data_IF_100838660162
#
_entry.id   IF_100838660162
#
_cell.length_a   1.000
_cell.length_b   1.000
_cell.length_c   1.000
_cell.angle_alpha   90.00
_cell.angle_beta   90.00
_cell.angle_gamma   90.00
#
_symmetry.space_group_name_H-M   'P 1'
#
loop_
_entity.id
_entity.type
_entity.pdbx_description
1 polymer ?
#
# COMPACT_ATOMS: atom_id res chain seq x y z
N UNK A 1 5.91 24.38 -20.16
CA UNK A 1 4.12 24.16 -19.83
C UNK A 1 3.64 25.27 -19.27
N UNK A 2 2.49 25.81 -19.85
CA UNK A 2 1.35 26.32 -19.58
C UNK A 2 1.06 26.90 -17.65
N UNK A 3 0.50 27.71 -16.74
CA UNK A 3 0.22 27.36 -15.49
C UNK A 3 -1.00 26.57 -15.37
N UNK A 4 -2.23 26.66 -16.22
CA UNK A 4 -3.59 25.84 -16.56
C UNK A 4 -2.63 24.54 -16.22
N UNK A 5 -1.93 24.13 -17.47
CA UNK A 5 -2.01 22.49 -17.79
C UNK A 5 -0.89 22.38 -16.74
N UNK A 6 0.11 22.67 -15.73
CA UNK A 6 0.35 22.36 -14.45
C UNK A 6 -0.88 22.17 -13.39
N UNK A 7 -1.63 22.95 -13.57
CA UNK A 7 -3.16 22.91 -12.04
C UNK A 7 -3.85 21.46 -12.51
N UNK A 8 -4.02 21.55 -13.84
CA UNK A 8 -4.80 20.21 -14.35
C UNK A 8 -4.22 19.21 -14.10
N UNK A 9 -2.92 18.91 -14.69
CA UNK A 9 -2.60 17.61 -14.00
C UNK A 9 -1.85 17.48 -12.62
N UNK A 10 -2.39 18.44 -11.32
CA UNK A 10 -2.06 18.30 -10.15
C UNK A 10 -3.56 17.77 -9.80
N UNK A 11 -4.73 18.20 -10.24
CA UNK A 11 -5.84 18.19 -10.28
C UNK A 11 -6.23 16.61 -10.54
N UNK A 12 -5.71 16.01 -11.58
CA UNK A 12 -5.79 14.63 -11.96
C UNK A 12 -4.70 13.45 -11.33
N UNK A 13 -3.64 14.18 -10.55
CA UNK A 13 -2.85 13.54 -9.67
C UNK A 13 -4.16 13.20 -8.02
N UNK A 14 -4.62 14.40 -7.72
CA UNK A 14 -5.44 14.62 -6.65
C UNK A 14 -6.23 13.51 -6.57
N UNK A 15 -7.62 13.57 -8.09
CA UNK A 15 -8.50 12.57 -8.51
C UNK A 15 -7.77 11.31 -8.22
N UNK A 16 -6.75 10.43 -8.77
CA UNK A 16 -6.18 9.27 -8.86
C UNK A 16 -5.61 9.20 -7.64
N UNK A 17 -5.09 9.79 -6.33
CA UNK A 17 -5.01 10.09 -4.76
C UNK A 17 -6.36 9.42 -4.21
N UNK A 18 -7.47 9.87 -4.37
CA UNK A 18 -8.99 9.95 -3.98
C UNK A 18 -9.19 8.09 -4.64
N UNK A 19 -8.99 7.91 -6.01
CA UNK A 19 -9.54 6.38 -6.25
C UNK A 19 -8.98 5.46 -6.32
N UNK A 20 -7.20 5.72 -5.35
CA UNK A 20 -6.68 4.65 -5.22
C UNK A 20 -7.30 4.08 -3.67
N UNK A 21 -7.75 5.23 -2.90
CA UNK A 21 -8.41 4.74 -1.67
C UNK A 21 -9.55 4.12 -1.79
N UNK A 22 -10.64 4.40 -2.93
CA UNK A 22 -11.46 3.35 -2.98
C UNK A 22 -11.79 2.60 -3.18
N UNK A 23 -10.55 1.65 -4.54
CA UNK A 23 -10.17 0.93 -5.13
C UNK A 23 -9.42 -0.21 -3.79
N UNK A 24 -8.44 0.58 -2.85
CA UNK A 24 -8.21 -0.29 -1.52
C UNK A 24 -9.24 -0.59 -0.62
N UNK A 25 -9.98 0.55 -0.50
CA UNK A 25 -11.20 -0.07 0.38
C UNK A 25 -12.48 -1.74 -0.01
N UNK A 26 -12.47 -1.56 -1.34
CA UNK A 26 -12.68 -2.62 -2.18
C UNK A 26 -11.94 -3.62 -2.29
N UNK A 27 -10.46 -3.56 -1.99
CA UNK A 27 -9.62 -4.65 -2.63
C UNK A 27 -9.64 -5.06 -3.60
N UNK A 28 -9.79 -4.06 -4.60
CA UNK A 28 -9.88 -4.11 -6.17
C UNK A 28 -8.47 -4.01 -6.44
N UNK A 29 -7.64 -5.30 -6.29
CA UNK A 29 -6.01 -5.16 -6.65
C UNK A 29 -6.23 -4.76 -8.43
N UNK A 30 -6.67 -4.43 -9.36
CA UNK A 30 -6.24 -4.36 -10.55
C UNK A 30 -6.84 -3.06 -10.92
N UNK A 31 -7.80 -2.42 -9.88
CA UNK A 31 -8.29 -0.91 -10.32
C UNK A 31 -6.50 -0.20 -9.05
N UNK A 32 -5.90 -0.75 -8.09
CA UNK A 32 -5.15 -0.03 -7.57
C UNK A 32 -3.76 -0.23 -8.30
N UNK A 33 -3.60 -1.32 -9.26
CA UNK A 33 -2.24 -1.03 -10.16
C UNK A 33 -2.25 -0.59 -11.02
N UNK A 34 -3.74 -0.42 -11.78
CA UNK A 34 -4.13 0.91 -12.61
C UNK A 34 -4.17 2.54 -12.15
N UNK A 35 -4.23 2.76 -10.92
CA UNK A 35 -3.97 3.96 -10.31
C UNK A 35 -2.47 4.07 -9.98
N UNK A 36 -1.61 3.00 -9.28
CA UNK A 36 -0.56 3.36 -9.39
C UNK A 36 0.49 3.42 -10.63
N UNK A 37 0.10 2.73 -12.17
CA UNK A 37 1.08 3.06 -12.97
C UNK A 37 0.22 4.84 -13.33
N UNK A 38 -0.90 5.28 -13.12
CA UNK A 38 -1.04 6.55 -13.66
C UNK A 38 -0.33 7.60 -12.96
N UNK A 39 -0.63 6.98 -11.37
CA UNK A 39 0.18 8.44 -10.59
C UNK A 39 1.44 8.35 -10.90
N UNK A 40 2.08 6.85 -11.31
CA UNK A 40 4.02 6.84 -11.71
C UNK A 40 3.97 8.17 -12.66
N UNK A 41 3.03 7.98 -14.00
CA UNK A 41 3.02 8.78 -14.58
C UNK A 41 3.03 9.98 -14.69
N UNK A 42 2.42 10.45 -13.90
CA UNK A 42 1.65 11.59 -13.51
C UNK A 42 3.21 12.35 -12.55
N UNK A 43 3.41 11.58 -11.62
CA UNK A 43 4.60 12.11 -11.16
C UNK A 43 6.08 12.66 -11.95
N UNK A 44 6.62 11.74 -12.88
CA UNK A 44 7.21 11.58 -14.05
C UNK A 44 7.39 13.22 -14.73
N UNK A 45 5.81 13.67 -14.87
CA UNK A 45 5.95 14.65 -15.46
C UNK A 45 5.81 16.37 -14.67
N UNK A 46 5.17 15.49 -14.01
CA UNK A 46 5.33 16.82 -12.71
C UNK A 46 6.27 17.02 -11.72
N UNK A 47 7.48 16.09 -11.50
CA UNK A 47 8.97 16.02 -11.00
C UNK A 47 9.52 16.77 -12.41
N UNK A 48 9.54 17.19 -12.84
CA UNK A 48 10.40 17.80 -14.07
C UNK A 48 10.28 19.54 -14.25
N UNK A 49 8.82 19.89 -12.80
CA UNK A 49 8.70 20.80 -12.79
C UNK A 49 9.57 21.95 -11.62
N UNK A 50 10.49 22.67 -12.15
CA UNK A 50 10.91 23.14 -10.99
C UNK A 50 10.58 24.59 -10.00
N UNK A 51 9.71 25.06 -10.39
CA UNK A 51 9.17 26.25 -9.98
C UNK A 51 7.60 26.28 -9.93
N UNK A 52 6.77 25.68 -8.67
CA UNK A 52 5.15 25.34 -8.54
C UNK A 52 4.85 27.10 -8.14
N UNK A 53 4.10 27.51 -8.86
CA UNK A 53 3.20 28.25 -8.48
C UNK A 53 2.55 28.38 -6.95
N UNK A 54 2.45 29.42 -6.19
CA UNK A 54 2.37 29.39 -4.56
C UNK A 54 0.69 29.31 -4.42
N UNK A 55 -0.26 29.62 -5.57
CA UNK A 55 -1.51 28.84 -5.37
C UNK A 55 -1.79 27.27 -5.28
N UNK A 56 -1.04 27.16 -5.73
CA UNK A 56 -0.77 25.68 -6.55
C UNK A 56 -0.24 24.66 -4.91
N UNK A 57 0.22 25.80 -4.42
CA UNK A 57 1.40 24.75 -3.03
C UNK A 57 -0.06 24.33 -2.40
N UNK A 58 -0.86 24.74 -2.08
CA UNK A 58 -2.07 24.27 -1.27
C UNK A 58 -2.63 22.98 -1.41
N UNK A 59 -2.65 22.68 -3.35
CA UNK A 59 -3.17 21.54 -3.87
C UNK A 59 -2.03 20.73 -3.22
N UNK A 60 -0.64 20.76 -3.69
CA UNK A 60 0.18 20.37 -3.80
C UNK A 60 0.49 19.53 -2.19
N UNK A 61 -0.06 20.25 -1.22
CA UNK A 61 -0.15 20.14 0.50
C UNK A 61 -1.30 19.01 0.48
N UNK A 62 -2.56 19.23 0.42
CA UNK A 62 -3.37 18.59 -0.10
C UNK A 62 -3.28 16.74 -0.35
N UNK A 63 -2.73 16.89 -1.88
CA UNK A 63 -2.10 15.85 -2.16
C UNK A 63 -1.39 14.79 -1.16
N UNK A 64 -0.18 15.87 -0.65
CA UNK A 64 0.77 15.07 0.42
C UNK A 64 0.01 14.51 1.60
N UNK A 65 -0.88 15.50 2.32
CA UNK A 65 -1.49 14.36 3.01
C UNK A 65 -2.84 13.42 2.61
N UNK A 66 -3.02 13.31 1.72
CA UNK A 66 -3.97 12.49 1.04
C UNK A 66 -3.18 10.95 1.02
N UNK A 67 -2.11 11.19 0.18
CA UNK A 67 -0.94 10.36 0.19
C UNK A 67 -0.69 9.73 1.48
N UNK A 68 -0.21 10.66 2.21
CA UNK A 68 0.12 9.73 3.70
C UNK A 68 -1.10 9.04 3.94
N UNK A 69 -2.27 9.55 4.07
CA UNK A 69 -3.57 8.49 4.30
C UNK A 69 -3.23 7.32 3.87
N UNK A 70 -3.55 7.31 2.97
CA UNK A 70 -3.45 6.26 1.78
C UNK A 70 -2.47 4.87 2.43
N UNK A 71 -1.11 5.52 2.52
CA UNK A 71 0.27 4.72 3.19
C UNK A 71 -0.40 4.34 4.38
N UNK A 72 -0.83 5.09 5.22
CA UNK A 72 -1.31 4.51 6.52
C UNK A 72 -2.49 3.63 6.46
N UNK A 73 -3.69 3.81 5.83
CA UNK A 73 -4.17 3.08 5.24
C UNK A 73 -3.79 1.01 4.46
N UNK A 74 -2.76 1.37 3.54
CA UNK A 74 -2.17 0.11 3.01
C UNK A 74 -1.13 -0.50 3.98
N UNK A 75 -0.63 0.08 5.22
CA UNK A 75 -0.07 -0.31 6.32
C UNK A 75 -0.85 -1.08 7.16
N UNK A 76 -2.01 -0.77 8.04
CA UNK A 76 -2.69 -1.13 8.51
C UNK A 76 -3.61 -2.29 7.88
N UNK A 77 -4.08 -2.64 6.36
CA UNK A 77 -4.47 -3.68 5.79
C UNK A 77 -3.11 -4.87 6.04
N UNK A 78 -2.00 -4.57 5.12
CA UNK A 78 -0.80 -5.64 5.05
C UNK A 78 -0.83 -6.14 6.39
N UNK A 79 -0.97 -5.24 7.72
CA UNK A 79 -0.82 -5.63 9.16
C UNK A 79 -2.00 -6.63 9.48
N UNK A 80 -3.29 -6.50 9.29
CA UNK A 80 -4.05 -7.56 9.59
C UNK A 80 -4.06 -8.48 8.52
N UNK A 81 -3.78 -8.54 7.42
CA UNK A 81 -3.30 -9.75 6.74
C UNK A 81 -2.49 -10.73 7.14
N UNK A 82 -1.26 -9.88 7.71
CA UNK A 82 -0.31 -10.34 8.61
C UNK A 82 -0.76 -11.49 9.36
N UNK A 83 -1.28 -10.20 10.56
CA UNK A 83 -1.95 -11.07 11.96
C UNK A 83 -3.15 -12.74 11.39
N UNK A 84 -3.92 -11.97 10.65
CA UNK A 84 -5.01 -13.32 9.98
C UNK A 84 -3.92 -14.28 9.54
N UNK A 85 -3.06 -14.09 8.73
CA UNK A 85 -2.31 -15.53 8.64
C UNK A 85 -1.22 -16.17 9.44
N UNK A 86 -0.71 -15.20 10.68
CA UNK A 86 -0.44 -15.87 11.77
C UNK A 86 -1.65 -16.30 12.20
N UNK A 87 -2.71 -16.23 12.54
CA UNK A 87 -3.80 -17.02 13.45
C UNK A 87 -3.88 -18.32 12.18
N UNK A 88 -4.18 -18.36 10.60
CA UNK A 88 -4.27 -19.65 10.27
C UNK A 88 -3.43 -20.58 10.56
N UNK A 89 -1.90 -20.13 10.61
CA UNK A 89 -0.45 -21.12 10.98
C UNK A 89 -0.30 -21.42 12.06
N UNK A 90 -1.07 -20.78 13.30
CA UNK A 90 -1.37 -21.87 14.60
C UNK A 90 -2.31 -22.43 14.40
N UNK A 91 -3.44 -22.25 13.98
CA UNK A 91 -4.43 -23.22 13.37
C UNK A 91 -4.36 -24.57 12.66
N UNK A 92 -3.49 -24.43 11.43
CA UNK A 92 -2.82 -25.57 10.53
C UNK A 92 -2.07 -26.45 10.90
N UNK A 93 -1.79 -26.48 11.86
CA UNK A 93 0.01 -27.20 12.74
C UNK A 93 -1.33 -28.43 13.40
N UNK A 94 -0.70 -29.99 12.64
CA UNK A 94 -1.18 -30.63 13.32
C UNK A 94 -0.67 -30.68 14.95
N UNK A 95 -1.45 -30.69 16.10
CA UNK A 95 -0.69 -31.51 17.23
C UNK A 95 -0.08 -32.46 17.59
N UNK A 96 1.09 -33.08 17.36
CA UNK A 96 1.40 -33.76 16.93
C UNK A 96 1.98 -34.38 18.81
N UNK A 97 0.87 -35.34 19.16
CA UNK A 97 1.40 -36.17 20.36
C UNK A 97 3.07 -36.32 20.31
N UNK A 98 3.58 -36.11 20.84
CA UNK A 98 4.70 -37.46 21.20
C UNK A 98 4.77 -38.39 21.83
N UNK A 99 5.69 -39.45 22.02
CA UNK A 99 5.59 -41.31 22.45
C UNK A 99 5.40 -40.34 24.32
N UNK A 100 5.68 -39.41 24.78
CA UNK A 100 5.47 -38.84 25.94
C UNK A 100 4.29 -38.07 26.43
N UNK A 101 3.04 -38.15 25.21
CA UNK A 101 1.81 -37.30 25.52
C UNK A 101 1.97 -35.71 25.81
N UNK A 102 3.47 -35.41 25.72
CA UNK A 102 3.68 -34.14 25.75
C UNK A 102 3.15 -33.42 23.95
N UNK A 103 2.55 -32.22 23.69
CA UNK A 103 2.30 -31.13 22.58
C UNK A 103 3.54 -30.70 22.21
N UNK A 104 3.86 -30.83 20.73
CA UNK A 104 4.76 -30.12 20.97
C UNK A 104 4.70 -29.36 19.54
N UNK A 105 4.56 -28.20 19.12
CA UNK A 105 3.84 -27.55 18.45
C UNK A 105 5.41 -27.42 17.38
N UNK A 106 5.28 -28.16 16.70
CA UNK A 106 6.42 -27.84 15.35
C UNK A 106 6.09 -26.78 14.54
N UNK A 107 6.55 -25.50 14.82
CA UNK A 107 6.81 -24.30 14.10
C UNK A 107 7.28 -25.03 12.60
N UNK A 108 6.43 -25.42 11.55
CA UNK A 108 7.37 -26.01 10.19
C UNK A 108 7.73 -24.59 9.14
N UNK A 109 7.38 -23.21 9.81
CA UNK A 109 7.80 -21.81 9.02
C UNK A 109 8.90 -21.41 9.89
N UNK A 110 10.10 -22.23 9.88
CA UNK A 110 11.59 -21.99 10.49
C UNK A 110 12.52 -21.56 9.03
N UNK A 111 12.59 -21.70 7.95
CA UNK A 111 13.29 -21.42 7.06
C UNK A 111 13.35 -21.38 5.49
N UNK A 112 12.17 -20.82 4.91
CA UNK A 112 12.21 -20.82 3.59
C UNK A 112 11.58 -18.72 3.41
N UNK A 113 11.41 -18.58 4.82
CA UNK A 113 11.02 -16.72 4.50
C UNK A 113 12.28 -16.43 5.60
N UNK A 114 13.43 -16.72 6.02
CA UNK A 114 14.61 -16.18 6.88
C UNK A 114 15.32 -15.64 6.06
N UNK A 115 15.82 -16.32 4.56
CA UNK A 115 16.61 -15.50 3.71
C UNK A 115 18.21 -15.86 4.16
N UNK A 116 18.23 -16.99 4.97
CA UNK A 116 19.68 -17.53 5.62
C UNK A 116 20.06 -18.95 4.87
N UNK A 117 21.00 -19.12 3.73
CA UNK A 117 21.34 -20.18 3.67
C UNK A 117 22.49 -20.33 4.12
#
# INVERSE_FOLDING_TARGET
MTRESVQDLLQQLHATILSEREHAKALDLEGMTRDREQKEALLQVIGTIDNLHPDDRYLAKEIQQENLRNAYLFKATLNWIQDTMEFFGRTSVPTTYSQYGATNNNCVNGRLLSGRI
#
